data_IF_715264520060
#
_entry.id   IF_715264520060
#
_cell.length_a   1.000
_cell.length_b   1.000
_cell.length_c   1.000
_cell.angle_alpha   90.00
_cell.angle_beta   90.00
_cell.angle_gamma   90.00
#
_symmetry.space_group_name_H-M   'P 1'
#
loop_
_entity.id
_entity.type
_entity.pdbx_description
1 polymer ?
#
# COMPACT_ATOMS: atom_id res chain seq x y z
N UNK A 1 11.56 -14.25 2.51
CA UNK A 1 9.99 -14.26 3.23
C UNK A 1 9.61 -12.84 2.87
N UNK A 2 8.13 -13.26 2.55
CA UNK A 2 7.12 -12.07 1.87
C UNK A 2 6.34 -11.66 3.09
N UNK A 3 7.41 -10.82 3.39
CA UNK A 3 6.40 -9.83 4.53
C UNK A 3 5.15 -8.70 4.21
N UNK A 4 4.21 -8.58 5.27
CA UNK A 4 2.96 -7.71 5.04
C UNK A 4 3.54 -6.77 5.03
N UNK A 5 3.52 -5.36 4.06
CA UNK A 5 3.96 -4.06 3.92
C UNK A 5 2.93 -2.85 5.58
N UNK A 6 2.10 -3.72 5.97
CA UNK A 6 0.98 -3.27 6.66
C UNK A 6 1.59 -3.69 8.16
N UNK A 7 1.72 -4.66 8.36
CA UNK A 7 1.78 -5.63 9.97
C UNK A 7 3.03 -6.20 9.86
N UNK A 8 3.85 -6.54 8.75
CA UNK A 8 5.22 -7.06 9.33
C UNK A 8 5.29 -8.48 9.12
N UNK A 9 4.09 -9.40 9.23
CA UNK A 9 3.21 -10.86 9.59
C UNK A 9 3.94 -11.20 8.16
N UNK A 10 4.11 -12.74 8.21
CA UNK A 10 4.83 -13.62 6.98
C UNK A 10 2.92 -13.84 6.33
N UNK A 11 2.95 -13.62 5.33
CA UNK A 11 2.24 -13.53 3.88
C UNK A 11 1.84 -14.85 3.52
N UNK A 12 0.56 -15.22 3.18
CA UNK A 12 0.49 -16.95 2.96
C UNK A 12 0.20 -16.60 1.17
N UNK A 13 1.14 -17.80 0.44
CA UNK A 13 1.17 -17.88 -1.10
C UNK A 13 -0.50 -18.57 -1.49
N UNK A 14 -1.50 -17.76 -1.80
CA UNK A 14 -2.61 -18.82 -2.89
C UNK A 14 -2.92 -19.07 -4.39
N UNK A 15 -3.42 -19.78 -4.75
CA UNK A 15 -3.75 -19.77 -6.07
C UNK A 15 -5.11 -19.54 -5.88
N UNK A 16 -5.54 -18.44 -7.23
CA UNK A 16 -6.83 -18.73 -7.42
C UNK A 16 -6.82 -18.22 -9.25
N UNK A 17 -7.53 -19.19 -10.29
CA UNK A 17 -7.97 -19.13 -11.16
C UNK A 17 -6.22 -19.07 -12.16
N UNK A 18 -5.49 -20.20 -11.59
CA UNK A 18 -4.12 -20.09 -12.10
C UNK A 18 -3.17 -19.34 -11.80
N UNK A 19 -3.64 -18.07 -11.09
CA UNK A 19 -2.40 -16.98 -10.44
C UNK A 19 -2.37 -16.97 -9.01
N UNK A 20 -1.06 -16.78 -8.85
CA UNK A 20 -0.04 -17.01 -7.73
C UNK A 20 -0.24 -15.28 -6.95
N UNK A 21 -1.03 -15.26 -5.78
CA UNK A 21 -1.06 -13.74 -4.95
C UNK A 21 -0.64 -14.16 -3.60
N UNK A 22 -0.58 -13.03 -3.16
CA UNK A 22 -0.54 -13.03 -1.68
C UNK A 22 -1.35 -13.17 -0.60
N UNK A 23 -1.99 -13.36 0.70
CA UNK A 23 -2.60 -13.25 1.51
C UNK A 23 -2.35 -12.77 2.41
N UNK A 24 -2.21 -11.83 3.61
CA UNK A 24 -1.87 -11.55 4.57
C UNK A 24 -3.02 -11.72 5.69
N UNK A 25 -3.39 -12.75 6.54
CA UNK A 25 -3.98 -13.19 7.74
C UNK A 25 -4.53 -12.28 8.51
N UNK A 26 -3.17 -11.37 8.47
CA UNK A 26 -3.30 -10.31 10.04
C UNK A 26 -4.38 -9.29 9.48
N UNK A 27 -4.23 -8.89 8.36
CA UNK A 27 -4.87 -7.35 7.45
C UNK A 27 -6.18 -8.16 7.05
N UNK A 28 -6.11 -9.25 6.84
CA UNK A 28 -7.35 -9.86 5.88
C UNK A 28 -7.87 -9.60 4.12
N UNK A 29 -6.03 -9.47 3.75
CA UNK A 29 -6.19 -8.42 2.61
C UNK A 29 -5.26 -9.55 1.31
N UNK A 30 -5.77 -9.19 0.01
CA UNK A 30 -4.81 -9.58 -0.93
C UNK A 30 -4.13 -8.36 -0.91
N UNK A 31 -2.41 -9.15 -0.65
CA UNK A 31 -1.26 -8.07 -0.88
C UNK A 31 -0.55 -8.21 -2.74
N UNK A 32 -0.83 -6.79 -3.23
CA UNK A 32 -0.30 -7.04 -4.78
C UNK A 32 1.55 -7.20 -4.18
N UNK A 33 1.81 -7.90 -5.28
CA UNK A 33 3.40 -8.10 -4.98
C UNK A 33 3.69 -6.79 -5.35
N UNK A 34 4.42 -6.28 -4.56
CA UNK A 34 5.73 -5.08 -4.82
C UNK A 34 6.45 -5.67 -5.67
N UNK A 35 7.05 -5.72 -6.60
CA UNK A 35 8.14 -6.13 -7.03
C UNK A 35 8.77 -4.57 -7.21
N UNK A 36 9.87 -4.73 -6.38
CA UNK A 36 10.58 -3.38 -5.86
C UNK A 36 10.97 -2.90 -6.99
N UNK A 37 11.19 -2.89 -8.21
CA UNK A 37 11.37 -2.15 -9.36
C UNK A 37 10.08 -1.32 -9.52
N UNK A 38 8.83 -1.29 -9.09
CA UNK A 38 7.63 -0.09 -9.44
C UNK A 38 8.07 0.16 -7.76
N UNK A 39 8.68 1.65 -7.66
CA UNK A 39 7.94 2.79 -6.69
C UNK A 39 6.11 2.82 -7.37
N UNK A 40 6.04 2.44 -6.06
CA UNK A 40 4.24 3.28 -6.13
C UNK A 40 4.36 4.32 -5.56
N UNK A 41 4.80 5.44 -6.56
CA UNK A 41 4.58 6.94 -6.24
C UNK A 41 3.34 6.81 -6.27
N UNK A 42 3.24 7.34 -4.80
CA UNK A 42 1.42 7.66 -3.78
C UNK A 42 1.00 9.19 -4.51
N UNK A 43 1.12 8.89 -5.76
CA UNK A 43 0.62 10.30 -6.69
C UNK A 43 -0.70 10.50 -6.25
N UNK A 44 -1.57 9.74 -5.93
CA UNK A 44 -2.79 9.53 -5.13
C UNK A 44 -3.22 10.47 -3.51
N UNK A 45 -2.22 9.93 -2.97
CA UNK A 45 -1.98 10.98 -1.63
C UNK A 45 -1.21 11.72 -1.64
N UNK A 46 -0.40 11.38 -2.46
CA UNK A 46 0.70 13.08 -2.52
C UNK A 46 -0.57 14.37 -2.98
N UNK A 47 -0.98 14.17 -4.11
CA UNK A 47 -1.90 14.81 -4.55
C UNK A 47 -2.81 15.38 -3.70
N UNK A 48 -3.74 14.75 -2.74
CA UNK A 48 -4.64 15.06 -1.63
C UNK A 48 -3.91 15.87 -0.87
N UNK A 49 -2.31 15.77 -0.02
CA UNK A 49 -1.47 16.09 0.82
C UNK A 49 -1.45 17.72 0.15
N UNK A 50 -0.75 17.76 -1.03
CA UNK A 50 -0.35 19.09 -1.66
C UNK A 50 -1.37 19.82 -1.64
N UNK A 51 -3.09 19.75 -1.53
CA UNK A 51 -3.56 20.39 -1.78
C UNK A 51 -3.93 20.77 -0.63
N UNK A 52 -4.13 19.96 1.06
CA UNK A 52 -4.44 20.28 2.15
C UNK A 52 -3.09 20.92 2.68
N UNK A 53 -1.75 20.72 1.95
CA UNK A 53 -0.75 21.40 2.32
C UNK A 53 -1.06 23.02 2.20
N UNK A 54 -1.54 23.32 1.28
CA UNK A 54 -1.56 24.78 0.33
C UNK A 54 -3.24 25.36 0.99
N UNK A 55 -4.01 24.60 1.54
CA UNK A 55 -5.06 24.74 2.46
C UNK A 55 -4.85 25.60 3.70
N UNK A 56 -3.67 24.66 4.05
CA UNK A 56 -3.33 24.85 6.18
C UNK A 56 -2.38 26.26 5.77
N UNK A 57 -1.99 27.10 5.05
CA UNK A 57 -1.28 28.00 4.84
C UNK A 57 -2.33 29.02 5.17
N UNK A 58 -3.41 29.52 4.75
CA UNK A 58 -4.62 30.43 4.67
C UNK A 58 -5.07 30.22 6.24
N UNK A 59 -4.75 29.38 7.02
CA UNK A 59 -5.46 29.82 8.28
C UNK A 59 -4.18 29.58 9.56
N UNK A 60 -3.47 30.58 9.55
CA UNK A 60 -2.87 30.98 10.39
C UNK A 60 -2.89 32.21 10.48
N UNK A 61 -3.38 32.92 11.56
CA UNK A 61 -4.19 34.22 11.69
C UNK A 61 -2.18 34.95 12.00
#
# INVERSE_FOLDING_TARGET
MNSCPCCSHSMLRHVRQHQLYWFCRSCWQEMPLYDQGTRLTSTSLERELSFLSRKHALLIP
#
